data_IF_338213610069
#
_entry.id   IF_338213610069
#
_cell.length_a   1.000
_cell.length_b   1.000
_cell.length_c   1.000
_cell.angle_alpha   90.00
_cell.angle_beta   90.00
_cell.angle_gamma   90.00
#
_symmetry.space_group_name_H-M   'P 1'
#
loop_
_entity.id
_entity.type
_entity.pdbx_description
1 polymer ?
#
# COMPACT_ATOMS: atom_id res chain seq x y z
N UNK A 1 -41.75 -26.19 -22.73
CA UNK A 1 -41.17 -26.40 -21.42
C UNK A 1 -39.84 -26.92 -21.58
N UNK A 2 -39.01 -27.33 -22.10
CA UNK A 2 -37.67 -27.87 -22.37
C UNK A 2 -36.58 -26.80 -23.23
N UNK A 3 -37.58 -25.98 -24.24
CA UNK A 3 -36.57 -24.64 -24.89
C UNK A 3 -36.39 -23.46 -23.75
N UNK A 4 -37.55 -23.17 -22.84
CA UNK A 4 -37.29 -22.21 -21.96
C UNK A 4 -36.78 -22.33 -20.90
N UNK A 5 -36.29 -23.76 -20.42
CA UNK A 5 -35.89 -24.40 -19.41
C UNK A 5 -34.30 -24.13 -19.49
N UNK A 6 -34.09 -24.84 -21.01
CA UNK A 6 -32.28 -24.28 -21.70
C UNK A 6 -32.30 -23.13 -21.84
N UNK A 7 -33.17 -22.19 -21.85
CA UNK A 7 -32.62 -21.03 -22.09
C UNK A 7 -32.53 -20.41 -20.42
N UNK A 8 -33.34 -20.73 -19.50
CA UNK A 8 -32.77 -20.13 -17.99
C UNK A 8 -31.56 -20.61 -17.54
N UNK A 9 -31.57 -21.71 -18.13
CA UNK A 9 -29.69 -22.53 -17.25
C UNK A 9 -28.88 -21.71 -17.74
N UNK A 10 -28.74 -21.43 -19.34
CA UNK A 10 -27.96 -20.65 -20.06
C UNK A 10 -27.94 -19.33 -19.48
N UNK A 11 -28.47 -18.23 -19.03
CA UNK A 11 -28.76 -17.33 -18.19
C UNK A 11 -28.27 -17.34 -16.93
N UNK A 12 -28.25 -18.21 -16.52
CA UNK A 12 -28.10 -18.64 -14.76
C UNK A 12 -26.26 -19.05 -14.66
N UNK A 13 -25.79 -19.93 -15.94
CA UNK A 13 -24.45 -19.77 -16.29
C UNK A 13 -23.25 -19.11 -16.47
N UNK A 14 -24.38 -18.08 -17.66
CA UNK A 14 -23.97 -17.04 -17.78
C UNK A 14 -23.59 -15.56 -16.81
N UNK A 15 -24.57 -15.40 -16.03
CA UNK A 15 -24.57 -14.51 -14.85
C UNK A 15 -23.76 -15.32 -13.85
N UNK A 16 -23.72 -16.13 -13.63
CA UNK A 16 -22.94 -16.69 -12.31
C UNK A 16 -21.16 -16.66 -13.13
N UNK A 17 -20.72 -16.65 -14.50
CA UNK A 17 -19.57 -16.19 -14.91
C UNK A 17 -19.08 -15.02 -14.75
N UNK A 18 -20.03 -13.95 -15.03
CA UNK A 18 -20.29 -12.49 -15.08
C UNK A 18 -19.50 -12.30 -13.47
N UNK A 19 -20.68 -12.73 -12.60
CA UNK A 19 -20.26 -12.60 -10.77
C UNK A 19 -18.94 -13.16 -10.21
N UNK A 20 -18.69 -14.19 -11.57
CA UNK A 20 -16.92 -14.93 -11.04
C UNK A 20 -16.09 -13.88 -11.43
N UNK A 21 -16.16 -13.29 -12.86
CA UNK A 21 -15.18 -12.17 -13.19
C UNK A 21 -15.35 -10.77 -12.22
N UNK A 22 -16.57 -10.50 -11.77
CA UNK A 22 -16.46 -8.92 -10.75
C UNK A 22 -15.70 -9.24 -10.00
N UNK A 23 -15.78 -10.52 -9.20
CA UNK A 23 -15.44 -10.95 -7.99
C UNK A 23 -14.03 -10.90 -8.50
N UNK A 24 -13.00 -11.32 -9.29
CA UNK A 24 -11.90 -11.49 -9.48
C UNK A 24 -11.03 -10.33 -9.67
N UNK A 25 -12.27 -9.26 -10.34
CA UNK A 25 -11.42 -8.21 -10.54
C UNK A 25 -11.32 -7.53 -9.18
N UNK A 26 -12.25 -7.31 -8.08
CA UNK A 26 -12.72 -6.70 -7.04
C UNK A 26 -11.40 -7.04 -6.21
N UNK A 27 -11.00 -8.70 -5.93
CA UNK A 27 -10.13 -9.37 -5.68
C UNK A 27 -9.09 -8.56 -5.85
N UNK A 28 -8.42 -8.78 -7.15
CA UNK A 28 -6.76 -8.11 -7.49
C UNK A 28 -7.07 -6.36 -7.67
N UNK A 29 -8.07 -5.64 -7.72
CA UNK A 29 -7.88 -4.52 -7.62
C UNK A 29 -7.63 -4.09 -5.76
N UNK A 30 -8.13 -5.22 -4.77
CA UNK A 30 -7.93 -4.37 -3.59
C UNK A 30 -6.70 -5.25 -2.94
N UNK A 31 -5.87 -6.18 -4.14
CA UNK A 31 -4.44 -6.74 -4.02
C UNK A 31 -3.14 -5.62 -4.31
N UNK A 32 -3.66 -4.75 -5.49
CA UNK A 32 -2.70 -3.98 -5.67
C UNK A 32 -2.50 -2.46 -4.91
N UNK A 33 -1.25 -1.95 -4.49
CA UNK A 33 -0.78 -1.01 -3.55
C UNK A 33 -0.87 0.36 -4.02
N UNK A 34 -2.27 0.75 -4.27
CA UNK A 34 -3.03 1.95 -5.15
C UNK A 34 -3.59 3.16 -3.65
N UNK A 35 -3.40 2.62 -2.92
CA UNK A 35 -4.05 3.60 -1.64
C UNK A 35 -2.84 4.14 -1.07
N UNK A 36 -2.83 5.66 -0.93
CA UNK A 36 -1.78 6.48 -0.40
C UNK A 36 -1.87 5.93 1.22
N UNK A 37 -0.41 5.34 1.29
CA UNK A 37 -0.35 4.88 2.64
C UNK A 37 0.17 5.89 3.86
N UNK A 38 0.04 6.91 3.86
CA UNK A 38 0.09 7.89 4.90
C UNK A 38 -0.43 9.41 3.82
N UNK A 39 -1.14 9.90 4.67
CA UNK A 39 -1.90 11.63 4.75
C UNK A 39 -0.44 12.50 4.71
N UNK A 40 -0.17 12.75 3.70
CA UNK A 40 1.09 13.90 3.64
C UNK A 40 1.19 14.25 2.63
N UNK A 41 1.93 15.74 2.50
CA UNK A 41 2.38 16.42 1.26
C UNK A 41 3.32 15.31 1.08
N UNK A 42 3.01 15.55 -0.95
CA UNK A 42 4.41 14.77 -1.53
C UNK A 42 5.30 15.85 -1.68
N UNK A 43 6.40 15.81 -0.56
CA UNK A 43 7.55 15.91 -0.81
C UNK A 43 8.12 15.00 -0.42
N UNK A 44 8.35 13.99 -1.21
CA UNK A 44 8.94 12.52 -1.18
C UNK A 44 10.15 12.60 -1.75
N UNK A 45 11.09 12.38 -0.92
CA UNK A 45 12.68 11.61 -1.73
C UNK A 45 12.25 10.44 -2.67
N UNK A 46 12.46 10.78 -4.16
CA UNK A 46 12.35 9.72 -4.58
C UNK A 46 12.75 8.63 -4.72
N UNK A 47 12.18 7.31 -5.60
CA UNK A 47 12.72 6.04 -5.62
C UNK A 47 13.68 6.32 -7.29
N UNK A 48 15.27 5.60 -6.86
CA UNK A 48 16.03 5.41 -7.65
C UNK A 48 17.21 6.09 -7.12
N UNK A 49 18.52 5.79 -8.08
CA UNK A 49 19.59 6.12 -7.04
C UNK A 49 19.70 8.00 -6.93
N UNK A 50 20.70 8.01 -5.84
CA UNK A 50 20.72 9.66 -5.46
C UNK A 50 22.03 9.30 -4.39
N UNK A 51 22.00 10.69 -3.76
CA UNK A 51 23.52 10.71 -2.56
C UNK A 51 22.60 10.38 -1.18
N UNK A 52 23.21 9.36 -0.90
CA UNK A 52 22.54 9.05 0.79
C UNK A 52 23.04 10.48 1.50
N UNK A 53 21.91 10.53 2.28
CA UNK A 53 22.23 11.80 3.18
C UNK A 53 22.54 11.85 4.11
N UNK A 54 22.98 10.93 4.81
CA UNK A 54 23.79 9.98 5.76
C UNK A 54 25.12 9.80 5.49
N UNK A 55 25.39 8.97 4.34
CA UNK A 55 26.86 8.57 3.88
C UNK A 55 27.56 9.67 2.93
N UNK A 56 26.67 10.68 2.07
CA UNK A 56 27.27 10.93 0.95
C UNK A 56 27.09 10.42 -0.18
N UNK A 57 27.63 9.18 0.09
CA UNK A 57 27.67 8.52 -0.95
C UNK A 57 26.58 7.61 -1.93
N UNK A 58 27.00 8.24 -3.46
CA UNK A 58 26.21 7.30 -4.38
C UNK A 58 24.97 5.72 -3.66
N UNK A 59 23.61 5.81 -3.64
CA UNK A 59 23.24 4.84 -3.17
C UNK A 59 21.79 4.70 -3.77
N UNK A 60 21.14 2.87 -3.97
CA UNK A 60 19.85 2.93 -4.86
C UNK A 60 18.88 3.28 -3.77
N UNK A 61 17.70 4.13 -3.74
CA UNK A 61 16.40 3.90 -2.85
C UNK A 61 15.69 3.44 -3.29
N UNK A 62 15.53 2.63 -2.69
CA UNK A 62 14.48 1.41 -3.06
C UNK A 62 12.69 1.88 -2.60
N UNK A 63 12.80 2.87 -2.16
CA UNK A 63 11.36 3.29 -1.98
C UNK A 63 11.13 4.87 -2.38
N UNK A 64 9.90 5.24 -1.05
CA UNK A 64 9.45 7.01 -1.65
C UNK A 64 9.31 7.00 0.18
N UNK A 65 9.92 8.19 -0.11
CA UNK A 65 9.45 8.91 1.26
C UNK A 65 8.26 9.79 1.64
N UNK A 66 7.64 9.89 2.65
CA UNK A 66 7.18 10.19 2.73
C UNK A 66 7.14 11.25 4.00
N UNK A 67 7.25 12.59 3.69
CA UNK A 67 7.54 13.61 4.95
C UNK A 67 5.83 13.50 5.95
N UNK A 68 6.09 13.30 6.83
CA UNK A 68 4.99 13.59 7.78
C UNK A 68 5.30 13.72 9.44
N UNK A 69 4.73 13.96 10.19
CA UNK A 69 4.71 14.73 11.45
C UNK A 69 4.56 13.12 12.09
N UNK A 70 5.88 12.61 13.46
CA UNK A 70 5.43 11.40 14.25
C UNK A 70 4.32 11.20 14.91
N UNK A 71 3.49 9.82 14.37
CA UNK A 71 2.23 9.23 15.25
C UNK A 71 1.18 9.82 13.89
N UNK A 72 1.34 10.60 12.77
CA UNK A 72 0.37 10.30 11.67
C UNK A 72 0.18 8.94 11.38
N UNK A 73 -1.06 8.08 11.26
CA UNK A 73 -1.48 7.02 11.02
C UNK A 73 -1.02 6.61 9.93
N UNK A 74 -0.24 5.17 9.28
CA UNK A 74 0.49 4.49 8.50
C UNK A 74 -0.85 3.66 8.21
N UNK A 75 -1.65 3.83 6.77
CA UNK A 75 -2.38 2.49 6.66
C UNK A 75 -2.04 1.69 5.50
N UNK A 76 -2.07 0.34 5.63
CA UNK A 76 -2.15 -0.54 3.94
C UNK A 76 -2.47 -0.43 3.01
N UNK A 77 -1.28 0.10 1.88
CA UNK A 77 -1.45 0.39 0.68
C UNK A 77 -2.68 -0.84 -0.37
N UNK A 78 -2.69 -2.11 0.11
CA UNK A 78 -3.25 -2.74 0.04
C UNK A 78 -3.92 -4.05 0.91
N UNK A 79 -4.95 -4.66 0.67
CA UNK A 79 -4.92 -5.64 0.97
C UNK A 79 -3.52 -6.69 1.03
N UNK A 80 -4.29 -7.67 2.47
CA UNK A 80 -2.74 -8.41 2.17
C UNK A 80 -2.70 -9.11 3.82
N UNK A 81 -1.58 -9.81 3.59
CA UNK A 81 -0.95 -10.91 5.20
C UNK A 81 0.05 -9.94 5.40
N UNK A 82 0.00 -9.74 6.79
CA UNK A 82 1.30 -9.15 7.36
C UNK A 82 2.16 -10.17 7.75
N UNK A 83 3.48 -9.96 6.81
CA UNK A 83 4.38 -11.15 6.84
C UNK A 83 5.84 -10.90 7.95
N UNK A 84 6.11 -9.57 8.34
CA UNK A 84 6.59 -9.29 9.17
C UNK A 84 6.45 -7.80 9.88
N UNK A 85 6.40 -7.72 11.37
CA UNK A 85 6.39 -6.74 12.05
C UNK A 85 7.01 -6.92 13.41
N UNK A 86 8.14 -5.66 12.57
CA UNK A 86 9.37 -6.24 14.24
C UNK A 86 10.38 -5.19 13.69
N UNK A 87 11.21 -5.14 14.62
CA UNK A 87 12.23 -3.98 14.29
C UNK A 87 13.78 -4.65 13.88
N UNK A 88 13.97 -3.75 12.31
CA UNK A 88 14.99 -4.12 11.22
C UNK A 88 16.21 -3.04 11.88
N UNK A 89 17.26 -3.47 12.06
CA UNK A 89 18.59 -2.62 12.25
C UNK A 89 18.49 -1.27 11.31
N UNK A 90 18.14 -1.04 9.79
CA UNK A 90 18.49 -0.49 9.07
C UNK A 90 16.62 0.49 9.21
N UNK A 91 15.91 -0.27 8.87
CA UNK A 91 14.81 0.17 8.28
C UNK A 91 14.03 0.31 10.02
N UNK A 92 14.05 0.44 11.15
CA UNK A 92 13.60 0.36 12.39
C UNK A 92 12.51 -0.12 12.51
N UNK A 93 11.62 0.35 13.36
CA UNK A 93 10.31 -0.61 13.28
C UNK A 93 9.56 -0.75 11.72
N UNK A 94 9.31 -1.67 11.19
CA UNK A 94 9.15 -2.22 10.16
C UNK A 94 7.65 -2.99 10.55
N UNK A 95 7.16 -2.91 9.04
CA UNK A 95 5.69 -3.93 8.86
C UNK A 95 6.03 -4.26 7.63
N UNK A 96 5.95 -5.53 6.83
CA UNK A 96 5.68 -5.79 5.44
C UNK A 96 4.68 -6.58 5.35
N UNK A 97 3.75 -6.43 4.67
CA UNK A 97 2.16 -6.88 4.08
C UNK A 97 2.88 -7.99 2.58
N UNK A 98 2.54 -8.96 2.19
CA UNK A 98 2.25 -9.86 1.50
C UNK A 98 0.98 -9.35 0.67
N UNK A 99 0.80 -9.03 -0.89
CA UNK A 99 -0.61 -8.94 -1.34
C UNK A 99 -0.97 -10.24 -2.36
N UNK A 100 -0.10 -11.42 -2.50
CA UNK A 100 -0.47 -12.24 -2.78
C UNK A 100 0.58 -12.15 -3.98
N UNK A 101 0.64 -12.84 -5.54
CA UNK A 101 0.91 -12.95 -6.40
C UNK A 101 2.90 -12.35 -6.62
N UNK A 102 3.34 -12.45 -5.57
CA UNK A 102 4.99 -11.45 -5.26
C UNK A 102 5.02 -10.38 -4.87
N UNK A 103 3.84 -9.94 -4.75
CA UNK A 103 4.00 -8.22 -4.13
C UNK A 103 3.66 -7.88 -2.62
N UNK A 104 4.99 -7.36 -2.45
CA UNK A 104 5.14 -7.16 -1.03
C UNK A 104 5.44 -5.66 -0.71
N UNK A 105 4.74 -5.09 0.14
CA UNK A 105 4.89 -4.00 0.24
C UNK A 105 5.34 -3.45 1.39
N UNK A 106 6.51 -2.73 2.17
CA UNK A 106 7.01 -2.38 3.48
C UNK A 106 7.17 -0.90 3.62
N UNK A 107 6.92 -1.11 5.10
CA UNK A 107 6.25 0.56 5.73
C UNK A 107 7.88 0.45 6.72
N UNK A 108 8.11 1.66 6.78
CA UNK A 108 9.29 1.43 7.31
C UNK A 108 9.64 2.92 8.66
N UNK A 109 10.68 2.93 9.28
CA UNK A 109 10.50 4.14 10.22
C UNK A 109 9.63 4.29 11.23
N UNK A 110 8.54 3.40 11.41
CA UNK A 110 7.28 3.84 12.15
C UNK A 110 7.98 3.98 13.67
N UNK A 111 6.88 4.63 14.51
CA UNK A 111 6.74 4.84 16.19
C UNK A 111 6.87 3.79 16.51
N UNK A 112 5.54 3.70 16.25
CA UNK A 112 4.57 2.22 16.75
C UNK A 112 4.16 1.70 15.56
N UNK A 113 4.30 0.00 15.66
CA UNK A 113 3.69 -1.28 14.86
C UNK A 113 2.53 -1.18 15.94
N UNK A 114 1.53 -1.22 15.12
CA UNK A 114 -0.15 -1.97 15.38
C UNK A 114 -0.94 -3.32 14.97
N UNK A 115 -0.13 -3.56 14.28
CA UNK A 115 -0.10 -5.02 13.62
C UNK A 115 0.46 -6.02 14.00
N UNK A 116 0.46 -7.16 13.89
CA UNK A 116 0.99 -8.69 14.34
C UNK A 116 1.51 -9.50 13.03
N UNK A 117 2.75 -10.21 12.80
CA UNK A 117 2.70 -11.20 11.73
C UNK A 117 1.68 -11.96 11.71
N UNK A 118 1.06 -12.45 10.43
CA UNK A 118 -0.40 -13.67 10.23
C UNK A 118 -1.53 -13.08 10.35
N UNK A 119 -1.84 -11.38 10.61
CA UNK A 119 -2.78 -10.75 10.39
C UNK A 119 -3.27 -10.49 9.39
N UNK A 120 -4.26 -10.49 8.88
CA UNK A 120 -4.84 -10.28 7.39
C UNK A 120 -5.27 -8.85 8.09
N UNK A 121 -4.96 -7.75 6.79
CA UNK A 121 -4.97 -6.29 6.76
C UNK A 121 -6.08 -5.77 5.64
N UNK A 122 -7.25 -4.95 5.74
CA UNK A 122 -7.64 -4.32 4.67
C UNK A 122 -6.94 -3.22 3.73
N UNK A 123 -7.21 -3.30 2.23
CA UNK A 123 -6.77 -1.74 1.74
C UNK A 123 -7.28 -0.34 3.02
N UNK A 124 -6.08 0.17 3.46
CA UNK A 124 -6.65 1.60 4.16
C UNK A 124 -6.69 1.80 5.58
N UNK A 125 -6.24 -0.43 6.30
CA UNK A 125 -6.23 -0.24 7.61
C UNK A 125 -4.91 0.49 8.34
N UNK A 126 -5.67 0.96 9.56
CA UNK A 126 -3.96 1.42 10.04
C UNK A 126 -3.39 0.45 10.79
N UNK A 127 -2.11 0.33 10.26
CA UNK A 127 -1.14 -0.43 10.21
C UNK A 127 0.04 -0.21 11.41
N UNK A 128 0.19 1.06 11.47
CA UNK A 128 1.48 1.53 11.99
C UNK A 128 1.78 3.73 12.53
N UNK A 129 2.30 3.74 13.12
CA UNK A 129 2.32 5.20 13.17
C UNK A 129 3.57 6.03 12.66
N UNK A 130 3.91 6.94 11.78
CA UNK A 130 5.15 7.42 11.15
C UNK A 130 5.89 7.84 12.43
N UNK A 131 7.51 7.47 12.11
CA UNK A 131 8.34 8.30 12.92
C UNK A 131 9.92 8.50 12.34
N UNK A 132 10.74 8.11 13.22
CA UNK A 132 11.95 8.21 13.02
C UNK A 132 13.19 7.28 13.14
N UNK A 133 12.77 6.19 13.65
CA UNK A 133 12.91 4.72 14.22
C UNK A 133 13.96 3.80 13.29
N UNK A 134 15.22 3.54 13.66
CA UNK A 134 16.64 2.81 12.74
C UNK A 134 17.12 4.24 12.02
N UNK A 135 17.52 3.76 10.86
CA UNK A 135 18.57 4.82 9.99
C UNK A 135 17.66 5.64 8.98
N UNK A 136 17.02 6.84 9.97
CA UNK A 136 16.86 8.11 9.58
C UNK A 136 17.15 9.25 10.05
N UNK A 137 16.45 10.56 9.10
CA UNK A 137 17.63 11.93 9.42
C UNK A 137 16.19 12.70 9.52
N UNK A 138 14.79 11.87 10.03
CA UNK A 138 13.81 12.78 11.15
C UNK A 138 13.29 12.30 10.06
N UNK A 139 11.26 12.56 10.94
CA UNK A 139 9.87 11.91 10.55
C UNK A 139 9.61 12.02 9.24
N UNK A 140 9.17 10.22 8.87
CA UNK A 140 9.10 10.18 6.94
C UNK A 140 8.19 8.42 8.08
N UNK A 141 7.48 8.21 6.55
CA UNK A 141 7.33 7.23 6.42
C UNK A 141 8.13 6.77 4.94
N UNK A 142 9.12 5.63 5.26
CA UNK A 142 9.76 4.74 4.24
C UNK A 142 8.66 3.90 3.39
N UNK A 143 8.30 3.71 2.32
CA UNK A 143 7.58 3.06 1.76
C UNK A 143 8.23 2.60 0.48
N UNK A 144 7.95 0.79 0.55
CA UNK A 144 8.68 0.31 -0.95
C UNK A 144 7.70 -0.81 -1.15
N UNK A 145 7.47 -1.16 -2.41
CA UNK A 145 6.46 -1.89 -3.37
C UNK A 145 7.55 -2.77 -3.78
N UNK A 146 7.39 -4.40 -3.59
CA UNK A 146 8.77 -5.17 -3.80
C UNK A 146 8.14 -6.56 -4.67
N UNK A 147 8.11 -6.82 -6.15
CA UNK A 147 7.80 -7.50 -6.87
C UNK A 147 8.88 -8.99 -7.43
N UNK A 148 8.67 -9.80 -6.92
CA UNK A 148 9.97 -11.47 -6.64
C UNK A 148 10.77 -10.66 -6.12
N UNK A 149 10.96 -10.30 -4.90
CA UNK A 149 11.71 -9.77 -3.73
C UNK A 149 12.72 -8.09 -4.77
N UNK A 150 12.33 -7.68 -5.87
CA UNK A 150 13.34 -6.68 -6.12
C UNK A 150 12.30 -5.68 -5.88
N UNK A 151 12.79 -4.47 -5.91
CA UNK A 151 12.10 -3.24 -5.59
C UNK A 151 11.52 -2.35 -7.21
N UNK A 152 10.55 -1.86 -6.99
CA UNK A 152 9.73 -1.17 -7.55
C UNK A 152 9.37 0.27 -7.66
N UNK A 153 9.65 1.20 -8.41
CA UNK A 153 9.00 2.31 -8.63
C UNK A 153 7.38 2.72 -7.58
N UNK A 154 7.53 2.72 -6.23
CA UNK A 154 6.18 2.77 -5.99
C UNK A 154 5.23 4.04 -6.25
N UNK A 155 5.83 5.15 -7.04
CA UNK A 155 5.10 6.15 -7.49
C UNK A 155 4.20 5.28 -8.75
N UNK A 156 4.53 4.51 -9.60
CA UNK A 156 3.90 3.74 -10.68
C UNK A 156 2.13 3.40 -10.03
N UNK A 157 2.48 2.76 -8.88
CA UNK A 157 1.40 2.46 -8.45
C UNK A 157 0.54 2.93 -7.65
N UNK A 158 0.82 4.39 -7.44
CA UNK A 158 0.69 5.32 -6.37
C UNK A 158 -0.59 6.40 -7.06
N UNK A 159 -0.26 6.49 -8.60
CA UNK A 159 -0.76 7.47 -9.63
C UNK A 159 -2.60 7.42 -9.54
N UNK A 160 -2.57 6.50 -9.47
CA UNK A 160 -4.06 6.03 -9.32
C UNK A 160 -4.96 6.70 -8.10
N UNK A 161 -3.66 6.78 -6.95
CA UNK A 161 -4.59 7.40 -6.05
C UNK A 161 -4.82 8.88 -5.86
N UNK A 162 -4.12 9.64 -6.43
CA UNK A 162 -3.95 11.02 -6.83
C UNK A 162 -5.38 11.77 -7.40
N UNK A 163 -6.19 10.60 -8.60
CA UNK A 163 -6.79 11.15 -9.50
C UNK A 163 -8.37 10.52 -8.70
N UNK A 164 -8.21 9.88 -7.23
CA UNK A 164 -9.53 9.21 -6.52
C UNK A 164 -9.86 10.50 -4.86
N UNK A 165 -9.17 11.25 -5.17
CA UNK A 165 -9.52 12.30 -4.11
C UNK A 165 -10.70 12.97 -4.59
N UNK A 166 -12.16 12.40 -4.28
CA UNK A 166 -13.11 13.58 -4.44
C UNK A 166 -12.61 15.02 -3.79
N UNK A 167 -13.23 16.06 -4.94
CA UNK A 167 -13.14 17.32 -4.25
C UNK A 167 -13.57 17.24 -3.18
N UNK A 168 -13.14 17.75 -2.24
CA UNK A 168 -13.76 18.37 -0.73
C UNK A 168 -15.11 19.05 -1.37
N UNK A 169 -16.08 18.85 -0.68
CA UNK A 169 -17.11 20.11 -0.74
C UNK A 169 -16.97 21.11 -0.12
N UNK A 170 -17.02 22.30 -0.55
CA UNK A 170 -16.30 23.68 0.26
C UNK A 170 -17.76 23.83 1.03
N UNK A 171 -17.97 23.39 2.13
CA UNK A 171 -19.16 23.87 2.89
C UNK A 171 -19.11 25.28 2.72
N UNK A 172 -20.26 25.59 2.66
CA UNK A 172 -20.57 26.61 2.92
C UNK A 172 -20.59 27.73 4.06
N UNK A 173 -19.98 28.43 4.79
CA UNK A 173 -19.86 29.54 5.64
C UNK A 173 -21.14 30.38 5.06
N UNK A 174 -22.36 30.42 6.36
CA UNK A 174 -23.33 30.75 6.35
C UNK A 174 -23.08 32.13 7.48
#
# INVERSE_FOLDING_TARGET
IDQFSRQLESKGDYLGLIESEMIDERVRKNQLPTALPVEAHWNASGFGWRIDPITGAQAMHEGIDFIADSGTPIVAAAAGIVIAAERHPAYGNLVEIDHGNDLVTRYAHASRILVKEGVLVRRGQKIAEVGSTGRSTGPHLHFEVRFKGAPQNPGRFLQNARQQKPAQTLARRK
#
